data_IF_920928495980
#
_entry.id   IF_920928495980
#
_cell.length_a   1.000
_cell.length_b   1.000
_cell.length_c   1.000
_cell.angle_alpha   90.00
_cell.angle_beta   90.00
_cell.angle_gamma   90.00
#
_symmetry.space_group_name_H-M   'P 1'
#
loop_
_entity.id
_entity.type
_entity.pdbx_description
1 polymer ?
#
# COMPACT_ATOMS: atom_id res chain seq x y z
N UNK A 1 5.24 -19.35 4.92
CA UNK A 1 4.55 -18.35 6.44
C UNK A 1 5.88 -18.89 7.42
N UNK A 2 6.57 -18.01 8.02
CA UNK A 2 7.28 -18.25 9.21
C UNK A 2 6.25 -17.91 10.86
N UNK A 3 5.89 -18.74 11.27
CA UNK A 3 5.37 -18.17 12.53
C UNK A 3 6.13 -18.49 13.56
N UNK A 4 6.40 -17.35 14.77
CA UNK A 4 6.68 -17.19 16.12
C UNK A 4 5.83 -16.79 17.24
N UNK A 5 6.02 -17.57 18.09
CA UNK A 5 5.39 -16.90 19.57
C UNK A 5 6.44 -15.71 20.34
N UNK A 6 5.90 -14.79 20.47
CA UNK A 6 6.34 -13.46 20.94
C UNK A 6 5.67 -13.16 22.38
N UNK A 7 6.41 -12.45 23.40
CA UNK A 7 5.75 -11.91 24.36
C UNK A 7 5.19 -10.39 24.31
N UNK A 8 5.26 -9.41 25.45
CA UNK A 8 4.99 -8.28 25.25
C UNK A 8 6.69 -7.74 25.31
N UNK A 9 6.97 -6.56 24.73
CA UNK A 9 7.90 -5.64 24.49
C UNK A 9 9.10 -6.44 23.58
N UNK A 10 9.10 -7.94 23.27
CA UNK A 10 9.63 -8.86 22.21
C UNK A 10 9.58 -7.67 20.38
N UNK A 11 10.49 -7.89 19.94
CA UNK A 11 10.76 -7.10 18.82
C UNK A 11 10.89 -8.50 17.68
N UNK A 12 10.38 -8.53 16.40
CA UNK A 12 10.77 -9.00 15.40
C UNK A 12 11.88 -8.62 14.43
N UNK A 13 12.77 -8.65 13.56
CA UNK A 13 13.50 -8.22 13.22
C UNK A 13 13.45 -8.34 11.07
N UNK A 14 12.85 -7.62 10.58
CA UNK A 14 13.19 -8.31 8.74
C UNK A 14 14.49 -7.35 8.00
N UNK A 15 14.88 -8.08 7.65
CA UNK A 15 16.44 -7.65 6.91
C UNK A 15 16.94 -6.02 7.37
N UNK A 16 16.91 -6.35 8.28
CA UNK A 16 17.82 -5.29 9.31
C UNK A 16 16.90 -3.84 9.71
N UNK A 17 16.37 -3.38 8.54
CA UNK A 17 15.60 -2.36 8.36
C UNK A 17 14.19 -2.09 8.83
N UNK A 18 13.21 -3.38 8.99
CA UNK A 18 11.75 -3.68 9.36
C UNK A 18 12.20 -3.74 11.10
N UNK A 19 11.16 -3.04 12.19
CA UNK A 19 11.18 -3.66 13.42
C UNK A 19 9.95 -3.90 13.23
N UNK A 20 9.14 -4.78 13.64
CA UNK A 20 8.08 -5.18 14.25
C UNK A 20 8.25 -5.28 16.06
N UNK A 21 7.55 -4.41 16.46
CA UNK A 21 7.21 -4.92 18.28
C UNK A 21 6.26 -4.76 19.15
N UNK A 22 5.75 -5.48 19.85
CA UNK A 22 5.20 -5.48 20.59
C UNK A 22 4.33 -5.02 21.47
N UNK A 23 3.70 -3.74 21.68
CA UNK A 23 3.24 -2.51 22.31
C UNK A 23 2.39 -3.33 23.60
N UNK A 24 1.43 -3.81 23.27
CA UNK A 24 0.33 -4.17 24.01
C UNK A 24 -0.23 -5.75 23.38
N UNK A 25 -0.81 -6.39 24.82
CA UNK A 25 -1.43 -7.63 24.50
C UNK A 25 -3.04 -7.32 25.37
N UNK A 26 -4.14 -7.67 24.67
CA UNK A 26 -5.10 -7.56 25.25
C UNK A 26 -5.91 -8.65 24.81
N UNK A 27 -7.03 -8.89 25.48
CA UNK A 27 -7.77 -10.65 25.90
C UNK A 27 -7.82 -10.99 23.92
N UNK A 28 -8.24 -10.23 22.85
CA UNK A 28 -8.68 -10.25 21.70
C UNK A 28 -7.62 -9.29 20.69
N UNK A 29 -7.06 -8.43 21.36
CA UNK A 29 -6.44 -7.32 20.22
C UNK A 29 -4.94 -7.65 20.48
N UNK A 30 -3.96 -7.19 19.65
CA UNK A 30 -2.63 -6.86 20.01
C UNK A 30 -1.78 -6.06 19.14
N UNK A 31 -1.69 -4.99 20.00
CA UNK A 31 -1.17 -3.88 19.88
C UNK A 31 0.59 -3.65 19.19
N UNK A 32 0.38 -3.59 17.79
CA UNK A 32 1.82 -3.94 16.99
C UNK A 32 2.09 -2.78 16.59
N UNK A 33 3.62 -2.51 17.25
CA UNK A 33 4.34 -1.01 16.57
C UNK A 33 5.02 -1.80 15.33
N UNK A 34 5.21 -1.08 14.12
CA UNK A 34 6.01 -1.23 12.80
C UNK A 34 7.34 0.11 12.38
N UNK A 35 8.09 -0.33 13.06
CA UNK A 35 9.63 0.54 12.58
C UNK A 35 9.73 0.22 11.38
N UNK A 36 10.04 0.94 10.31
CA UNK A 36 10.68 0.93 8.83
C UNK A 36 11.37 2.23 8.21
N UNK A 37 12.00 1.89 7.21
CA UNK A 37 12.39 3.58 6.29
C UNK A 37 11.53 3.72 5.76
N UNK A 38 11.67 5.42 5.15
CA UNK A 38 10.33 6.07 4.77
C UNK A 38 9.95 5.29 3.18
N UNK A 39 10.96 4.64 2.52
CA UNK A 39 10.62 4.40 0.88
C UNK A 39 10.09 3.45 1.28
N UNK A 40 9.59 2.41 2.70
CA UNK A 40 8.78 1.14 2.68
C UNK A 40 7.34 1.59 3.17
N UNK A 41 6.26 1.46 2.11
CA UNK A 41 4.67 2.02 2.79
C UNK A 41 4.30 0.77 3.49
N UNK A 42 4.06 0.86 4.43
CA UNK A 42 3.10 0.42 5.59
C UNK A 42 1.52 0.56 5.09
N UNK A 43 0.88 -0.43 5.27
CA UNK A 43 -0.26 -0.57 4.88
C UNK A 43 -1.25 -1.58 5.72
N UNK A 44 -1.94 -1.33 6.59
CA UNK A 44 -3.08 -2.44 7.13
C UNK A 44 -3.45 -3.57 5.65
N UNK A 45 -4.03 -5.00 5.79
CA UNK A 45 -4.06 -5.54 5.35
C UNK A 45 -5.34 -5.31 4.13
N UNK A 46 -6.62 -5.15 5.03
CA UNK A 46 -7.51 -4.63 4.55
C UNK A 46 -7.73 -3.44 3.65
N UNK A 47 -6.69 -3.03 3.62
CA UNK A 47 -6.81 -1.38 2.60
C UNK A 47 -5.82 -1.90 1.09
N UNK A 48 -4.67 -2.57 2.00
CA UNK A 48 -3.78 -3.33 0.81
C UNK A 48 -4.01 -3.91 -0.19
N UNK A 49 -5.09 -4.92 0.12
CA UNK A 49 -6.19 -5.97 -0.81
C UNK A 49 -7.36 -4.93 -1.79
N UNK A 50 -7.72 -3.86 -1.10
CA UNK A 50 -9.08 -2.95 -1.76
C UNK A 50 -8.10 -1.77 -2.77
N UNK A 51 -6.90 -1.59 -2.34
CA UNK A 51 -5.90 -0.25 -3.17
C UNK A 51 -5.40 -1.59 -4.36
N UNK A 52 -5.43 -2.72 -4.13
CA UNK A 52 -4.62 -3.78 -5.46
C UNK A 52 -5.71 -3.95 -6.75
N UNK A 53 -7.00 -4.12 -6.10
CA UNK A 53 -8.07 -4.15 -6.72
C UNK A 53 -8.54 -3.38 -7.35
N UNK A 54 -8.24 -1.74 -7.04
CA UNK A 54 -8.90 -0.71 -7.68
C UNK A 54 -7.64 -0.60 -8.93
N UNK A 55 -6.29 -0.50 -8.31
CA UNK A 55 -5.33 -0.82 -9.50
C UNK A 55 -5.86 -1.50 -10.63
N UNK A 56 -6.06 -2.52 -10.26
CA UNK A 56 -6.27 -3.62 -11.26
C UNK A 56 -7.26 -3.20 -11.89
N UNK A 57 -8.64 -2.76 -11.29
CA UNK A 57 -9.74 -2.45 -12.30
C UNK A 57 -9.77 -0.78 -13.26
N UNK A 58 -8.96 -0.40 -12.48
CA UNK A 58 -8.34 1.41 -13.41
C UNK A 58 -7.71 1.38 -14.43
N UNK A 59 -6.60 -0.15 -14.51
CA UNK A 59 -5.54 -0.87 -15.54
C UNK A 59 -6.23 -1.34 -16.33
N UNK A 60 -7.61 -2.27 -16.44
CA UNK A 60 -8.64 -2.85 -17.27
C UNK A 60 -9.55 -1.77 -17.90
N UNK A 61 -9.84 -0.79 -17.25
CA UNK A 61 -10.83 0.66 -17.68
C UNK A 61 -10.34 1.69 -18.39
N UNK A 62 -8.91 1.67 -17.97
CA UNK A 62 -7.69 1.95 -18.87
C UNK A 62 -8.05 1.97 -20.38
N UNK A 63 -8.03 0.22 -20.34
CA UNK A 63 -7.36 0.04 -21.64
C UNK A 63 -8.88 -0.15 -22.28
N UNK A 64 -9.85 -0.66 -21.71
CA UNK A 64 -11.57 -1.07 -22.90
C UNK A 64 -11.78 1.43 -22.98
N UNK A 65 -11.63 2.16 -23.07
CA UNK A 65 -11.49 3.81 -22.98
C UNK A 65 -10.12 4.30 -23.73
N UNK A 66 -9.57 3.61 -24.75
CA UNK A 66 -8.83 4.63 -25.65
C UNK A 66 -10.03 4.98 -27.06
N UNK A 67 -10.67 5.22 -27.48
CA UNK A 67 -11.09 5.86 -28.18
C UNK A 67 -10.58 7.43 -28.21
N UNK A 68 -8.96 7.66 -28.09
CA UNK A 68 -8.78 9.38 -28.69
C UNK A 68 -8.64 9.59 -29.70
N UNK A 69 -9.50 9.21 -30.60
CA UNK A 69 -9.54 10.12 -31.82
C UNK A 69 -8.42 11.25 -31.30
N UNK A 70 -7.18 11.25 -31.50
CA UNK A 70 -6.39 12.83 -30.83
C UNK A 70 -6.89 13.80 -31.73
N UNK A 71 -7.37 13.62 -32.91
CA UNK A 71 -7.74 14.85 -34.37
C UNK A 71 -8.61 15.76 -33.50
N UNK A 72 -9.36 15.72 -32.83
CA UNK A 72 -10.25 15.87 -32.29
C UNK A 72 -10.57 17.37 -31.23
N UNK A 73 -9.08 17.18 -30.46
CA UNK A 73 -8.64 18.68 -29.63
C UNK A 73 -7.89 19.31 -30.55
N UNK A 74 -8.93 20.50 -30.60
CA UNK A 74 -8.33 22.06 -31.17
C UNK A 74 -7.91 22.16 -29.93
N UNK A 75 -6.28 22.59 -30.17
CA UNK A 75 -5.48 23.63 -29.60
C UNK A 75 -5.90 24.36 -29.41
N UNK A 76 -6.30 25.43 -28.90
CA UNK A 76 -6.55 27.30 -28.80
C UNK A 76 -4.68 27.35 -28.49
N UNK A 77 -4.73 27.75 -29.48
CA UNK A 77 -3.16 28.60 -29.92
C UNK A 77 -3.88 30.03 -28.92
N UNK A 78 -3.40 30.22 -27.86
CA UNK A 78 -2.46 31.46 -27.08
C UNK A 78 -1.85 32.13 -27.63
N UNK A 79 -3.13 33.61 -27.99
CA UNK A 79 -2.52 34.50 -29.06
C UNK A 79 -1.28 35.51 -28.21
N UNK A 80 0.37 35.78 -28.78
CA UNK A 80 1.43 36.45 -28.05
C UNK A 80 0.78 37.74 -27.91
#
# INVERSE_FOLDING_TARGET
>A
MLILSRKLNDEIRINGDIVIKIVALSDNQVKIGIDAPSDIKILRGEVYEKVRDYAIEASQKSKEKVPVDLTKLKVNKIKK
#
